data_IF_956636911487
#
_entry.id   IF_956636911487
#
_cell.length_a   1.000
_cell.length_b   1.000
_cell.length_c   1.000
_cell.angle_alpha   90.00
_cell.angle_beta   90.00
_cell.angle_gamma   90.00
#
_symmetry.space_group_name_H-M   'P 1'
#
loop_
_entity.id
_entity.type
_entity.pdbx_description
1 polymer ?
#
# COMPACT_ATOMS: atom_id res chain seq x y z
N UNK A 1 21.33 -24.89 0.69
CA UNK A 1 21.34 -24.01 2.12
C UNK A 1 20.74 -22.59 1.84
N UNK A 2 21.04 -22.14 0.82
CA UNK A 2 20.57 -20.51 0.45
C UNK A 2 19.27 -20.43 0.36
N UNK A 3 18.69 -21.44 -0.39
CA UNK A 3 17.22 -21.20 -0.41
C UNK A 3 16.17 -21.40 0.58
N UNK A 4 16.61 -22.00 1.60
CA UNK A 4 16.10 -22.60 2.72
C UNK A 4 16.16 -21.25 3.95
N UNK A 5 17.10 -20.97 3.88
CA UNK A 5 17.64 -19.82 4.66
C UNK A 5 16.46 -18.22 3.77
N UNK A 6 16.81 -17.92 2.65
CA UNK A 6 15.99 -16.83 2.01
C UNK A 6 15.01 -17.35 1.93
N UNK A 7 14.02 -18.58 2.28
CA UNK A 7 12.62 -19.04 2.23
C UNK A 7 11.90 -18.87 4.03
N UNK A 8 13.20 -19.59 4.83
CA UNK A 8 12.44 -18.89 6.27
C UNK A 8 12.42 -16.93 6.57
N UNK A 9 13.31 -16.25 5.81
CA UNK A 9 13.33 -15.02 6.58
C UNK A 9 11.74 -14.34 5.37
N UNK A 10 12.02 -15.41 4.32
CA UNK A 10 10.74 -14.81 3.59
C UNK A 10 9.26 -14.59 4.31
N UNK A 11 9.39 -16.43 4.56
CA UNK A 11 8.30 -16.61 5.55
C UNK A 11 7.81 -15.75 6.61
N UNK A 12 9.04 -15.27 7.39
CA UNK A 12 9.11 -14.45 8.65
C UNK A 12 8.61 -13.10 8.25
N UNK A 13 9.31 -12.51 7.24
CA UNK A 13 8.92 -11.06 6.74
C UNK A 13 7.09 -11.03 6.12
N UNK A 14 7.20 -12.15 5.40
CA UNK A 14 5.48 -12.40 4.84
C UNK A 14 4.66 -12.93 5.69
N UNK A 15 4.87 -13.61 7.21
CA UNK A 15 3.88 -13.58 8.10
C UNK A 15 3.96 -12.00 8.83
N UNK A 16 4.92 -11.09 9.18
CA UNK A 16 4.45 -9.96 9.36
C UNK A 16 3.86 -8.64 8.84
N UNK A 17 4.57 -9.09 7.60
CA UNK A 17 3.20 -8.02 6.49
C UNK A 17 1.81 -8.43 6.05
N UNK A 18 1.67 -10.16 6.30
CA UNK A 18 0.23 -10.72 5.95
C UNK A 18 -0.61 -9.90 7.03
N UNK A 19 0.05 -10.12 8.89
CA UNK A 19 -0.99 -10.01 9.73
C UNK A 19 -0.78 -8.80 10.26
N UNK A 20 0.51 -7.85 9.95
CA UNK A 20 0.19 -6.55 10.58
C UNK A 20 0.84 -5.64 9.63
N UNK A 21 0.40 -5.79 8.58
CA UNK A 21 0.65 -5.19 6.80
C UNK A 21 0.39 -3.48 7.39
N UNK A 22 -1.30 -3.42 7.91
CA UNK A 22 -1.56 -1.46 7.71
C UNK A 22 -0.18 -1.18 8.39
N UNK A 23 -0.02 -1.77 9.55
CA UNK A 23 1.25 -0.41 10.64
C UNK A 23 2.36 -0.22 9.39
N UNK A 24 2.66 -1.65 9.27
CA UNK A 24 4.02 -1.55 8.05
C UNK A 24 4.03 -1.04 7.17
N UNK A 25 2.54 -0.75 6.02
CA UNK A 25 2.40 0.13 4.97
C UNK A 25 2.69 1.09 5.09
N UNK A 26 2.08 1.91 6.57
CA UNK A 26 1.62 3.17 6.24
C UNK A 26 2.99 4.24 7.14
N UNK A 27 3.99 2.86 7.67
CA UNK A 27 5.17 3.39 8.02
C UNK A 27 6.37 3.12 6.00
N UNK A 28 5.86 2.56 5.21
CA UNK A 28 6.39 2.40 4.04
C UNK A 28 6.46 3.61 3.26
N UNK A 29 5.18 3.95 3.02
CA UNK A 29 4.76 5.27 2.72
C UNK A 29 5.65 6.29 2.44
N UNK A 30 5.85 7.31 3.86
CA UNK A 30 6.64 7.94 4.15
C UNK A 30 7.93 8.14 4.20
N UNK A 31 8.52 6.56 3.70
CA UNK A 31 9.92 6.13 3.63
C UNK A 31 10.27 6.43 2.06
N UNK A 32 8.89 5.90 1.50
CA UNK A 32 9.51 5.92 0.15
C UNK A 32 9.27 7.78 -0.75
N UNK A 33 8.32 8.09 0.14
CA UNK A 33 8.01 9.62 0.13
C UNK A 33 9.24 10.60 0.31
N UNK A 34 10.37 10.15 1.40
CA UNK A 34 11.44 10.58 1.64
C UNK A 34 12.47 10.10 0.65
N UNK A 35 12.46 9.10 0.11
CA UNK A 35 13.50 8.64 -0.85
C UNK A 35 13.28 9.51 -2.27
N UNK A 36 11.93 9.66 -2.44
CA UNK A 36 11.84 10.82 -3.68
C UNK A 36 12.23 11.88 -3.83
N UNK A 37 11.55 12.74 -2.29
CA UNK A 37 12.09 13.84 -2.05
C UNK A 37 13.80 14.24 -2.16
N UNK A 38 14.26 13.17 -1.32
CA UNK A 38 15.44 13.07 -1.54
C UNK A 38 16.19 13.06 -3.42
N UNK A 39 16.06 12.79 -4.05
CA UNK A 39 16.62 12.11 -5.18
C UNK A 39 16.01 13.82 -5.76
N UNK A 40 14.85 14.02 -5.77
CA UNK A 40 14.29 15.69 -6.61
C UNK A 40 15.09 16.49 -6.03
N UNK A 41 15.60 16.53 -4.79
CA UNK A 41 16.55 17.85 -3.66
C UNK A 41 17.66 17.62 -4.08
N UNK A 42 18.21 16.34 -4.31
CA UNK A 42 19.55 16.51 -4.75
C UNK A 42 19.67 16.34 -6.34
N UNK A 43 19.28 16.11 -6.81
CA UNK A 43 18.62 16.42 -8.27
C UNK A 43 19.15 18.00 -8.57
N UNK A 44 17.44 18.70 -8.30
CA UNK A 44 17.42 19.98 -8.41
C UNK A 44 18.79 20.61 -8.04
N UNK A 45 19.14 20.44 -6.72
CA UNK A 45 20.71 20.82 -6.07
C UNK A 45 22.22 20.83 -7.38
N UNK A 46 21.66 19.85 -8.09
CA UNK A 46 23.11 19.49 -8.91
C UNK A 46 22.77 20.05 -10.13
N UNK A 47 21.33 20.29 -10.73
CA UNK A 47 21.07 21.04 -11.63
C UNK A 47 21.24 22.83 -11.94
N UNK A 48 21.06 23.24 -10.28
CA UNK A 48 21.02 24.60 -10.41
C UNK A 48 22.44 24.93 -9.78
N UNK A 49 23.66 24.13 -9.07
CA UNK A 49 25.04 24.17 -9.14
C UNK A 49 25.58 23.72 -10.02
N UNK A 50 25.61 23.12 -11.86
CA UNK A 50 26.42 22.63 -12.19
C UNK A 50 27.28 21.36 -11.98
N UNK A 51 27.11 20.86 -10.56
CA UNK A 51 28.23 19.94 -9.95
C UNK A 51 27.11 18.76 -10.50
N UNK A 52 28.32 17.51 -10.43
CA UNK A 52 27.82 16.20 -10.19
C UNK A 52 26.59 15.54 -8.88
N UNK A 53 25.89 15.02 -9.45
CA UNK A 53 24.89 14.45 -8.45
C UNK A 53 25.84 14.19 -7.05
N UNK A 54 25.07 14.56 -6.15
CA UNK A 54 25.47 14.56 -4.67
C UNK A 54 27.15 14.43 -4.53
N UNK A 55 27.75 15.09 -5.34
CA UNK A 55 28.85 15.83 -5.04
C UNK A 55 29.38 16.68 -4.72
N UNK A 56 28.59 17.33 -3.52
CA UNK A 56 28.34 18.47 -2.88
C UNK A 56 27.82 18.54 -1.51
N UNK A 57 28.27 18.88 -0.37
CA UNK A 57 27.85 19.03 0.56
C UNK A 57 26.44 19.48 0.38
N UNK A 58 26.36 20.50 -0.16
CA UNK A 58 24.95 21.42 -0.76
C UNK A 58 23.71 20.32 -1.03
N UNK A 59 24.24 19.50 -2.20
CA UNK A 59 23.42 18.57 -2.76
C UNK A 59 22.52 17.66 -1.39
N UNK A 60 23.97 16.92 -0.66
CA UNK A 60 23.07 16.08 0.63
C UNK A 60 22.24 17.03 1.46
N UNK A 61 22.67 18.05 1.98
CA UNK A 61 21.38 18.88 2.80
C UNK A 61 20.47 19.24 2.13
N UNK A 62 20.23 19.78 0.80
CA UNK A 62 19.36 19.85 0.13
C UNK A 62 18.23 18.77 -0.11
N UNK A 63 18.82 17.56 -0.31
CA UNK A 63 18.40 16.24 -0.68
C UNK A 63 17.64 15.55 0.81
N UNK A 64 18.44 16.02 1.95
CA UNK A 64 17.91 15.80 3.23
C UNK A 64 16.85 16.70 3.57
N UNK A 65 16.71 17.86 3.20
CA UNK A 65 15.58 19.04 3.39
C UNK A 65 14.61 18.45 3.10
N UNK A 66 14.46 18.23 1.54
CA UNK A 66 13.38 17.87 0.65
C UNK A 66 12.61 16.62 1.09
N UNK A 67 13.53 15.34 1.18
CA UNK A 67 13.10 14.11 2.15
C UNK A 67 12.40 14.09 3.20
N UNK A 68 12.67 14.71 4.25
CA UNK A 68 11.86 15.24 5.11
C UNK A 68 10.54 15.53 4.80
N UNK A 69 10.71 17.13 3.87
CA UNK A 69 9.34 17.23 3.23
C UNK A 69 8.62 16.39 3.38
N UNK A 70 8.87 15.53 2.07
CA UNK A 70 8.11 14.69 1.15
C UNK A 70 7.47 13.83 2.20
N UNK A 71 8.37 13.13 3.02
CA UNK A 71 8.19 12.34 4.06
C UNK A 71 7.18 12.69 4.55
N UNK A 72 7.31 13.88 5.24
CA UNK A 72 6.25 14.27 6.27
C UNK A 72 4.82 14.61 5.39
N UNK A 73 4.93 15.03 3.87
CA UNK A 73 3.84 15.52 2.98
C UNK A 73 3.11 13.64 2.90
N UNK A 74 3.53 13.00 2.68
CA UNK A 74 3.20 11.29 2.57
C UNK A 74 2.81 11.25 3.45
N UNK A 75 3.41 11.09 4.72
CA UNK A 75 2.42 10.81 5.88
C UNK A 75 1.47 11.18 6.05
N UNK A 76 0.70 12.76 5.88
CA UNK A 76 0.07 13.48 6.12
C UNK A 76 -0.96 13.94 5.78
N UNK A 77 -1.06 13.36 4.40
CA UNK A 77 -1.75 13.86 3.13
C UNK A 77 -1.65 12.03 2.37
N UNK A 78 -1.43 10.92 3.39
CA UNK A 78 -1.65 9.82 2.25
C UNK A 78 -3.34 9.01 2.42
N UNK A 79 -4.30 9.68 3.12
CA UNK A 79 -5.56 9.13 2.64
C UNK A 79 -5.90 10.15 1.48
N UNK A 80 -5.52 11.13 1.28
CA UNK A 80 -6.22 12.26 0.36
C UNK A 80 -5.42 11.55 -0.98
N UNK A 81 -4.87 11.46 -1.23
CA UNK A 81 -3.34 10.93 -2.21
C UNK A 81 -3.93 9.51 -2.73
N UNK A 82 -4.67 9.13 -1.88
CA UNK A 82 -5.38 7.56 -2.03
C UNK A 82 -6.60 7.61 -2.88
N UNK A 83 -7.60 8.43 -2.16
CA UNK A 83 -8.96 8.97 -2.87
C UNK A 83 -8.54 9.87 -4.15
N UNK A 84 -7.63 10.68 -4.24
CA UNK A 84 -7.65 11.32 -5.52
C UNK A 84 -7.26 10.27 -6.60
N UNK A 85 -6.29 9.31 -6.47
CA UNK A 85 -5.71 8.38 -6.94
C UNK A 85 -7.16 7.45 -7.44
N UNK A 86 -7.80 6.87 -6.84
CA UNK A 86 -9.40 6.48 -6.61
C UNK A 86 -10.13 7.61 -7.49
N UNK A 87 -10.24 8.03 -7.79
CA UNK A 87 -11.26 9.03 -8.17
C UNK A 87 -10.45 9.47 -10.14
N UNK A 88 -8.75 9.72 -9.74
CA UNK A 88 -8.30 8.93 -11.52
C UNK A 88 -8.44 7.85 -11.83
N UNK A 89 -8.33 6.79 -11.25
CA UNK A 89 -8.78 5.52 -11.60
C UNK A 89 -9.76 5.33 -12.44
N UNK A 90 -11.08 5.37 -11.35
CA UNK A 90 -12.41 5.96 -11.66
C UNK A 90 -12.80 6.30 -13.09
N UNK A 91 -11.90 7.71 -13.00
CA UNK A 91 -12.26 8.55 -14.47
C UNK A 91 -11.72 7.45 -15.72
N UNK A 92 -10.15 6.86 -15.64
CA UNK A 92 -9.59 5.94 -16.49
C UNK A 92 -10.11 4.41 -16.95
N UNK A 93 -11.20 4.61 -16.20
CA UNK A 93 -11.71 2.82 -16.20
C UNK A 93 -12.79 3.28 -17.02
N UNK A 94 -13.90 4.33 -16.56
CA UNK A 94 -15.18 4.65 -17.42
C UNK A 94 -14.39 5.45 -18.79
N UNK A 95 -13.58 6.04 -19.03
CA UNK A 95 -13.24 6.53 -20.12
C UNK A 95 -12.84 5.65 -21.22
N UNK A 96 -11.93 4.18 -20.53
CA UNK A 96 -11.80 3.35 -21.37
C UNK A 96 -12.71 2.39 -21.51
N UNK A 97 -13.64 1.93 -20.82
CA UNK A 97 -14.58 1.45 -21.22
C UNK A 97 -15.55 1.82 -22.40
N UNK A 98 -15.98 3.24 -22.31
CA UNK A 98 -16.80 4.10 -23.49
C UNK A 98 -16.23 4.31 -24.52
N UNK A 99 -14.92 4.03 -24.78
CA UNK A 99 -14.31 3.93 -25.87
C UNK A 99 -14.19 2.76 -26.41
N UNK A 100 -13.77 1.64 -25.83
CA UNK A 100 -13.95 0.07 -25.61
C UNK A 100 -15.52 -0.36 -26.58
N UNK A 101 -16.62 0.83 -25.99
CA UNK A 101 -17.77 0.43 -26.17
C UNK A 101 -18.01 1.01 -27.65
N UNK A 102 -17.49 1.64 -28.22
CA UNK A 102 -17.39 2.88 -29.65
C UNK A 102 -17.77 4.04 -29.38
N UNK A 103 -17.57 4.46 -28.26
CA UNK A 103 -18.09 6.01 -28.24
C UNK A 103 -17.36 6.90 -28.19
N UNK A 104 -17.63 7.89 -29.28
CA UNK A 104 -16.91 8.84 -30.03
C UNK A 104 -16.89 10.06 -29.82
N UNK A 105 -17.49 10.72 -29.44
CA UNK A 105 -18.14 12.19 -28.76
C UNK A 105 -17.28 12.40 -27.59
N UNK A 106 -16.32 12.86 -27.82
CA UNK A 106 -15.45 13.55 -26.17
C UNK A 106 -15.54 14.15 -24.93
N UNK A 107 -16.96 14.45 -25.40
CA UNK A 107 -17.27 15.45 -23.91
C UNK A 107 -17.92 13.92 -23.12
N UNK A 108 -18.96 13.44 -24.00
CA UNK A 108 -19.56 12.07 -23.37
C UNK A 108 -18.55 11.69 -22.28
N UNK A 109 -17.59 11.38 -23.36
CA UNK A 109 -16.56 10.09 -22.66
C UNK A 109 -16.11 11.33 -21.44
N UNK A 110 -15.62 12.21 -21.60
CA UNK A 110 -14.98 12.96 -20.18
C UNK A 110 -16.08 13.47 -18.80
N UNK A 111 -17.36 13.60 -19.12
CA UNK A 111 -18.18 14.33 -18.41
C UNK A 111 -18.51 12.69 -17.70
N UNK A 112 -18.70 11.75 -17.82
CA UNK A 112 -19.04 10.53 -17.50
C UNK A 112 -17.36 10.03 -16.96
N UNK A 113 -16.79 10.01 -17.13
CA UNK A 113 -14.97 9.80 -16.95
C UNK A 113 -15.01 10.69 -15.87
N UNK A 114 -15.65 11.87 -15.11
CA UNK A 114 -15.60 12.97 -13.92
C UNK A 114 -16.56 12.34 -13.09
N UNK A 115 -18.12 12.16 -13.94
CA UNK A 115 -18.85 11.68 -12.53
C UNK A 115 -18.85 10.33 -11.95
N UNK A 116 -17.79 9.37 -12.94
CA UNK A 116 -17.65 7.75 -12.31
C UNK A 116 -16.07 8.29 -11.44
N UNK A 117 -15.74 8.84 -11.34
CA UNK A 117 -14.18 9.44 -10.60
C UNK A 117 -14.73 9.92 -9.67
N UNK A 118 -15.41 10.95 -9.42
CA UNK A 118 -15.93 11.46 -8.30
C UNK A 118 -16.87 10.43 -7.62
N UNK A 119 -17.63 9.72 -8.21
CA UNK A 119 -18.71 8.58 -7.45
C UNK A 119 -17.86 7.71 -6.56
N UNK A 120 -16.38 7.10 -7.67
CA UNK A 120 -15.79 6.41 -6.72
C UNK A 120 -14.94 7.06 -5.76
N UNK A 121 -14.39 7.92 -5.68
CA UNK A 121 -13.61 9.03 -4.53
C UNK A 121 -14.74 8.84 -3.53
N UNK A 122 -16.23 9.16 -3.45
CA UNK A 122 -16.71 9.32 -2.44
C UNK A 122 -17.25 8.37 -2.01
N UNK A 123 -17.16 6.99 -2.82
CA UNK A 123 -16.99 5.56 -1.92
C UNK A 123 -16.15 5.74 -1.45
N UNK A 124 -15.02 5.92 -1.78
CA UNK A 124 -13.41 6.16 -1.24
C UNK A 124 -13.29 6.60 0.34
N UNK A 125 -13.82 7.81 0.21
CA UNK A 125 -14.24 8.32 1.75
C UNK A 125 -15.28 7.97 2.67
N UNK A 126 -16.53 6.96 1.78
CA UNK A 126 -17.59 6.80 3.15
C UNK A 126 -17.00 5.28 3.62
N UNK A 127 -16.45 4.67 2.74
CA UNK A 127 -15.80 3.41 2.84
C UNK A 127 -14.72 3.27 3.62
N UNK A 128 -13.88 4.16 3.61
CA UNK A 128 -12.24 4.14 4.50
C UNK A 128 -11.52 2.86 3.52
N UNK A 129 -11.92 3.64 2.24
CA UNK A 129 -11.07 2.33 1.27
C UNK A 129 -9.47 2.55 1.36
N UNK A 130 -8.70 3.59 1.80
CA UNK A 130 -7.49 4.09 1.59
C UNK A 130 -6.95 2.98 2.81
N UNK A 131 -7.51 2.92 4.00
CA UNK A 131 -6.90 1.63 4.71
C UNK A 131 -7.42 -0.01 4.39
N UNK A 132 -8.61 0.26 3.81
CA UNK A 132 -8.88 -1.69 3.33
C UNK A 132 -8.00 -1.56 1.99
N UNK A 133 -7.78 -0.54 1.04
CA UNK A 133 -6.93 -0.94 0.16
C UNK A 133 -5.18 -1.33 0.41
N UNK A 134 -4.46 -0.86 1.72
CA UNK A 134 -3.52 -1.49 2.69
C UNK A 134 -3.81 -2.43 2.82
N UNK A 135 -5.04 -3.05 3.72
CA UNK A 135 -4.66 -4.73 4.50
C UNK A 135 -4.93 -5.20 2.92
N UNK A 136 -5.47 -5.15 2.37
CA UNK A 136 -5.74 -6.32 1.05
C UNK A 136 -4.33 -6.03 0.63
N UNK A 137 -3.85 -4.77 -0.09
CA UNK A 137 -2.17 -5.25 -0.68
C UNK A 137 -1.29 -5.80 0.27
N UNK A 138 -1.18 -5.59 1.84
CA UNK A 138 -0.32 -6.27 2.39
C UNK A 138 -0.93 -7.60 2.51
N UNK A 139 -2.10 -8.18 2.80
CA UNK A 139 -2.43 -9.42 2.82
C UNK A 139 -2.11 -10.52 1.79
N UNK A 140 -2.09 -9.50 0.27
CA UNK A 140 -1.83 -10.21 -0.88
C UNK A 140 -0.87 -10.64 -0.90
N UNK A 141 0.37 -9.74 -0.78
CA UNK A 141 1.44 -9.14 -0.80
C UNK A 141 2.43 -10.12 0.01
N UNK A 142 1.75 -9.85 1.56
CA UNK A 142 2.55 -11.22 2.60
C UNK A 142 2.15 -12.36 2.54
N UNK A 143 0.57 -12.95 2.20
CA UNK A 143 0.55 -14.20 1.76
C UNK A 143 1.19 -14.75 0.42
N UNK A 144 1.40 -13.83 -0.48
CA UNK A 144 2.47 -14.47 -1.82
C UNK A 144 3.73 -14.93 -1.37
N UNK A 145 4.54 -13.95 -0.63
CA UNK A 145 5.79 -13.92 0.33
C UNK A 145 5.98 -15.41 1.17
N UNK A 146 4.94 -15.34 1.79
CA UNK A 146 4.57 -16.63 2.78
C UNK A 146 5.07 -17.60 1.68
N UNK A 147 3.97 -17.86 0.93
CA UNK A 147 3.91 -19.14 -0.08
C UNK A 147 4.66 -19.14 -0.69
N UNK A 148 5.63 -17.94 -1.84
CA UNK A 148 7.36 -18.49 -2.50
C UNK A 148 8.11 -18.68 -1.39
N UNK A 149 8.01 -18.58 -0.04
CA UNK A 149 9.14 -18.54 0.82
C UNK A 149 9.26 -20.05 0.95
N UNK A 150 7.64 -20.56 1.69
CA UNK A 150 7.76 -22.18 1.65
C UNK A 150 7.26 -22.81 0.84
N UNK A 151 7.53 -22.81 -0.66
CA UNK A 151 8.10 -23.18 -2.09
C UNK A 151 9.56 -23.91 -1.63
N UNK A 152 10.17 -22.35 -1.44
CA UNK A 152 11.87 -22.68 -1.29
C UNK A 152 11.98 -23.45 -0.40
N UNK A 153 11.54 -23.49 1.03
CA UNK A 153 11.97 -24.30 2.00
C UNK A 153 11.98 -25.93 1.30
N UNK A 154 10.86 -26.15 1.29
CA UNK A 154 10.17 -27.78 0.60
C UNK A 154 10.92 -27.96 -0.61
N UNK A 155 11.61 -26.91 -1.40
CA UNK A 155 12.84 -27.37 -2.49
C UNK A 155 11.76 -28.05 -3.93
N UNK A 156 10.45 -27.29 -3.51
CA UNK A 156 9.89 -26.80 -4.78
C UNK A 156 9.45 -26.17 -6.01
N UNK A 157 10.96 -25.06 -5.12
CA UNK A 157 11.33 -24.14 -5.98
C UNK A 157 12.70 -23.39 -6.03
N UNK A 158 13.67 -23.35 -6.85
CA UNK A 158 14.95 -22.82 -6.84
C UNK A 158 14.84 -21.12 -6.51
N UNK A 159 15.76 -20.53 -5.76
CA UNK A 159 15.95 -18.72 -6.80
C UNK A 159 16.31 -18.52 -8.18
N UNK A 160 16.74 -19.46 -8.58
CA UNK A 160 17.07 -19.55 -10.12
C UNK A 160 15.78 -19.44 -10.68
N UNK A 161 14.62 -19.65 -10.49
CA UNK A 161 13.74 -20.06 -11.10
C UNK A 161 13.10 -18.55 -11.40
N UNK A 162 13.12 -18.16 -10.06
CA UNK A 162 12.03 -16.87 -9.96
C UNK A 162 12.60 -15.67 -10.70
N UNK A 163 13.90 -15.94 -11.69
CA UNK A 163 14.36 -15.45 -12.76
C UNK A 163 14.03 -15.52 -14.54
N UNK A 164 13.44 -16.57 -14.23
CA UNK A 164 13.24 -17.01 -15.82
C UNK A 164 11.83 -17.53 -15.97
N UNK A 165 10.86 -17.33 -14.86
CA UNK A 165 9.38 -17.42 -15.45
C UNK A 165 8.68 -18.97 -15.42
N UNK A 166 9.87 -19.87 -14.72
CA UNK A 166 9.64 -21.22 -14.74
C UNK A 166 8.64 -21.42 -13.39
N UNK A 167 8.30 -20.98 -12.62
CA UNK A 167 7.52 -20.24 -11.44
C UNK A 167 6.15 -20.80 -11.97
N UNK A 168 5.64 -20.17 -12.38
CA UNK A 168 3.73 -20.63 -13.01
C UNK A 168 3.87 -21.88 -13.28
N UNK A 169 4.36 -22.31 -14.03
CA UNK A 169 4.24 -23.64 -14.68
C UNK A 169 4.14 -25.04 -13.65
N UNK A 170 5.02 -24.92 -12.11
CA UNK A 170 4.91 -25.60 -11.61
C UNK A 170 3.69 -25.41 -10.41
N UNK A 171 3.34 -23.74 -10.27
CA UNK A 171 2.22 -23.72 -9.61
C UNK A 171 0.51 -24.23 -9.98
N UNK A 172 1.04 -24.54 -11.79
CA UNK A 172 -0.63 -25.15 -12.03
C UNK A 172 -0.87 -26.57 -11.74
N UNK A 173 0.45 -27.41 -11.34
CA UNK A 173 0.49 -28.88 -11.16
C UNK A 173 -0.52 -29.12 -9.74
N UNK A 174 0.29 -28.01 -8.33
CA UNK A 174 -0.25 -28.18 -7.15
C UNK A 174 -1.16 -27.31 -6.54
N UNK A 175 -2.58 -27.56 -7.09
CA UNK A 175 -3.80 -26.44 -6.19
C UNK A 175 -4.24 -26.39 -4.71
N UNK A 176 -3.33 -26.66 -4.19
CA UNK A 176 -3.04 -26.22 -2.91
C UNK A 176 -2.65 -25.90 -2.60
N UNK A 177 -1.17 -25.16 -3.31
CA UNK A 177 -0.60 -23.88 -3.41
C UNK A 177 -1.50 -22.31 -3.31
N UNK A 178 -2.40 -22.74 -3.95
CA UNK A 178 -3.80 -21.67 -4.60
C UNK A 178 -4.53 -21.76 -3.12
N UNK A 179 -4.77 -22.91 -2.74
CA UNK A 179 -5.71 -22.83 -1.97
C UNK A 179 -5.36 -22.24 -0.46
N UNK A 180 -3.74 -22.59 -0.04
CA UNK A 180 -3.24 -22.08 1.23
C UNK A 180 -2.53 -20.29 0.71
N UNK A 181 -2.45 -20.40 -0.47
CA UNK A 181 -2.46 -18.51 -0.66
C UNK A 181 -4.43 -17.63 -0.37
N UNK A 182 -5.12 -18.25 -0.97
CA UNK A 182 -6.51 -18.01 -0.48
C UNK A 182 -6.84 -17.74 0.62
N UNK A 183 -6.69 -18.83 1.49
CA UNK A 183 -6.63 -18.47 2.51
C UNK A 183 -5.90 -17.86 3.86
N UNK A 184 -4.49 -17.77 3.52
CA UNK A 184 -3.26 -16.84 4.32
C UNK A 184 -4.35 -15.39 3.86
N UNK A 185 -4.59 -15.03 2.40
CA UNK A 185 -4.95 -13.94 2.23
C UNK A 185 -6.37 -13.74 2.94
N UNK A 186 -7.50 -14.49 3.49
CA UNK A 186 -8.41 -14.22 3.78
C UNK A 186 -7.83 -14.09 4.97
N UNK A 187 -7.24 -15.24 5.94
CA UNK A 187 -6.97 -14.70 7.30
C UNK A 187 -6.28 -13.09 7.82
N UNK A 188 -5.26 -12.82 6.90
CA UNK A 188 -4.77 -12.10 6.80
C UNK A 188 -5.43 -10.73 7.33
N UNK A 189 -6.65 -10.32 6.13
CA UNK A 189 -7.43 -9.57 6.34
C UNK A 189 -8.53 -9.54 7.22
N UNK A 190 -9.10 -10.73 7.77
CA UNK A 190 -9.94 -10.59 8.78
C UNK A 190 -9.07 -10.63 10.14
N UNK A 191 -8.03 -10.86 10.18
CA UNK A 191 -7.25 -10.61 11.17
C UNK A 191 -6.90 -8.58 11.63
N UNK A 192 -6.03 -8.52 10.43
CA UNK A 192 -5.78 -7.05 10.59
C UNK A 192 -7.12 -5.86 10.68
N UNK A 193 -8.77 -6.24 9.91
CA UNK A 193 -9.56 -6.08 10.74
C UNK A 193 -9.90 -5.77 11.77
N UNK A 194 -9.99 -7.20 12.22
CA UNK A 194 -10.19 -7.14 14.10
C UNK A 194 -9.42 -6.31 14.66
N UNK A 195 -7.85 -6.16 14.59
CA UNK A 195 -6.85 -5.33 15.06
C UNK A 195 -7.35 -3.81 15.15
N UNK A 196 -7.78 -3.57 14.06
CA UNK A 196 -8.05 -2.27 13.86
C UNK A 196 -8.83 -1.65 14.65
N UNK A 197 -10.27 -2.40 14.83
CA UNK A 197 -11.52 -2.61 15.51
C UNK A 197 -11.40 -2.58 16.77
N UNK A 198 -10.32 -3.31 17.17
CA UNK A 198 -10.06 -3.62 18.86
C UNK A 198 -9.22 -1.96 19.41
N UNK A 199 -8.45 -1.83 18.26
CA UNK A 199 -7.83 -0.11 19.02
C UNK A 199 -8.75 0.55 19.27
N UNK A 200 -9.80 0.84 18.13
CA UNK A 200 -10.72 1.86 18.25
C UNK A 200 -11.68 1.77 19.22
N UNK A 201 -12.00 0.25 19.84
CA UNK A 201 -12.64 0.11 20.98
C UNK A 201 -12.37 0.67 22.00
N UNK A 202 -10.70 0.25 22.70
CA UNK A 202 -10.13 0.23 23.91
C UNK A 202 -10.28 1.90 23.91
N UNK A 203 -9.74 2.74 22.66
CA UNK A 203 -9.78 4.45 22.96
C UNK A 203 -11.09 4.89 23.15
N UNK A 204 -12.49 4.51 23.23
CA UNK A 204 -13.75 4.95 23.51
C UNK A 204 -13.63 4.16 24.74
N UNK A 205 -13.40 3.95 25.19
CA UNK A 205 -13.78 2.87 26.88
C UNK A 205 -12.87 3.47 27.81
N UNK A 206 -11.22 4.10 27.34
CA UNK A 206 -10.63 5.13 27.87
C UNK A 206 -11.08 6.49 28.35
N UNK A 207 -11.81 6.85 27.19
CA UNK A 207 -12.40 8.10 27.24
C UNK A 207 -13.87 8.33 28.08
N UNK A 208 -14.69 6.91 28.34
CA UNK A 208 -15.73 6.65 28.98
C UNK A 208 -15.84 6.72 30.07
N UNK A 209 -14.19 5.98 31.08
CA UNK A 209 -13.78 5.82 32.04
C UNK A 209 -12.78 7.07 32.18
N UNK A 210 -12.55 8.22 31.62
CA UNK A 210 -11.74 9.16 31.89
C UNK A 210 -12.75 10.43 32.40
N UNK A 211 -14.38 10.19 32.17
CA UNK A 211 -14.96 11.12 32.76
C UNK A 211 -15.79 11.97 31.64
N UNK A 212 -16.10 11.43 30.45
CA UNK A 212 -16.18 12.09 29.15
C UNK A 212 -18.26 11.77 28.93
N UNK A 213 -18.77 11.55 29.83
CA UNK A 213 -19.85 11.31 30.05
C UNK A 213 -20.52 12.56 30.88
N UNK A 214 -19.34 13.15 31.62
CA UNK A 214 -19.91 14.31 32.71
C UNK A 214 -19.85 15.31 31.93
N UNK A 215 -19.10 15.66 30.96
CA UNK A 215 -19.49 16.98 30.43
C UNK A 215 -20.54 17.04 29.45
N UNK A 216 -21.22 16.02 29.67
CA UNK A 216 -22.65 16.41 28.31
C UNK A 216 -23.94 15.85 29.41
N UNK A 217 -23.55 16.17 30.75
CA UNK A 217 -24.83 16.04 31.57
C UNK A 217 -24.87 17.44 32.63
N UNK A 218 -23.71 18.25 32.57
CA UNK A 218 -23.75 19.77 32.74
C UNK A 218 -25.04 20.67 32.45
N UNK A 219 -26.13 20.62 33.10
CA UNK A 219 -26.74 22.13 33.04
C UNK A 219 -26.50 22.74 32.35
N UNK A 220 -26.96 23.84 31.14
CA UNK A 220 -26.40 25.29 31.15
C UNK A 220 -27.38 26.02 32.41
#
# INVERSE_FOLDING_TARGET
MTDVVVGLVAVLVGVLLCFQGWLMLRTLIPIWGAFAGFFLGAGVASSVTGDGFLSTVVGWIVGLVVALVFGLLAYLYYEVSVVLALGALGFSIATALLVAMGVTWSWVIILVGVLVGILLAFVAIVGDLPTMILVLLSATGGASIIVGGAMLMLGDVDLADFTSGATTQRLEDDWWWYATYAVLVIAGIVVQMRGISRIAGTMRDTWRDAGGREMRSAPM
#
